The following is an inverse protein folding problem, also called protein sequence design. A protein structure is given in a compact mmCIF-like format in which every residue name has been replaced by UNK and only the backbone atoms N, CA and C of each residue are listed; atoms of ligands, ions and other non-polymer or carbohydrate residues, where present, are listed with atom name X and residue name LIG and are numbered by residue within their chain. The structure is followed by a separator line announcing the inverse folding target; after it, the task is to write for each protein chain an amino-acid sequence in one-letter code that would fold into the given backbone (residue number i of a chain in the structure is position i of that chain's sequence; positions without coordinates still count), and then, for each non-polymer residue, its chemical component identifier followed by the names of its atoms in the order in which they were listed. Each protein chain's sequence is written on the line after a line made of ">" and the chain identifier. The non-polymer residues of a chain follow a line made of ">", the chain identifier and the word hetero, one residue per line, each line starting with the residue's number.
data_IF_484483139529
#
_entry.id   IF_484483139529
#
_cell.length_a   1.000
_cell.length_b   1.000
_cell.length_c   1.000
_cell.angle_alpha   90.00
_cell.angle_beta   90.00
_cell.angle_gamma   90.00
#
_symmetry.space_group_name_H-M   'P 1'
#
loop_
_entity.id
_entity.type
_entity.pdbx_description
1 polymer ?
#
# COMPACT_ATOMS: atom_id res chain seq x y z
N UNK A 1 3.85 0.12 12.46
CA UNK A 1 4.37 0.99 11.62
C UNK A 1 5.00 1.94 11.79
N UNK A 2 6.45 2.19 11.45
CA UNK A 2 6.81 3.62 11.64
C UNK A 2 7.19 4.06 10.25
N UNK A 3 7.18 5.39 9.83
CA UNK A 3 7.06 6.32 8.92
C UNK A 3 7.88 7.66 9.11
N UNK A 4 8.84 7.64 8.42
CA UNK A 4 9.96 8.74 8.01
C UNK A 4 10.03 9.60 6.87
N UNK A 5 10.02 11.07 6.71
CA UNK A 5 10.00 11.27 5.45
C UNK A 5 10.95 12.55 5.46
N UNK A 6 11.97 12.43 4.64
CA UNK A 6 13.32 12.97 4.74
C UNK A 6 14.02 12.31 5.83
N UNK A 7 14.20 12.01 5.98
CA UNK A 7 14.55 10.65 7.58
C UNK A 7 14.57 11.33 8.18
N UNK A 8 13.51 12.24 8.27
CA UNK A 8 12.55 12.40 9.90
C UNK A 8 11.69 12.06 10.42
N UNK A 9 11.73 11.02 11.67
CA UNK A 9 10.67 10.78 11.78
C UNK A 9 8.97 10.98 12.35
N UNK A 10 8.08 10.19 11.41
CA UNK A 10 6.82 11.08 11.93
C UNK A 10 5.73 10.38 13.34
N UNK A 11 6.02 10.78 13.97
CA UNK A 11 5.47 10.35 15.43
C UNK A 11 4.19 10.07 15.46
N UNK A 12 3.11 9.72 14.26
CA UNK A 12 1.86 9.41 14.51
C UNK A 12 1.83 8.52 12.95
N UNK A 13 1.51 7.56 12.82
CA UNK A 13 0.90 6.55 11.33
C UNK A 13 -0.12 7.53 10.89
N UNK A 14 -1.12 8.88 11.60
CA UNK A 14 -2.00 9.08 11.77
C UNK A 14 -2.17 10.34 10.59
N UNK A 15 -0.76 10.57 10.34
CA UNK A 15 -0.59 11.53 9.65
C UNK A 15 -0.56 11.50 7.87
N UNK A 16 -1.01 10.27 7.60
CA UNK A 16 -0.79 9.97 5.97
C UNK A 16 -2.18 9.57 5.68
N UNK A 17 -2.60 10.39 4.59
CA UNK A 17 -3.96 10.36 4.13
C UNK A 17 -3.87 9.81 2.33
N UNK A 18 -4.66 8.78 2.12
CA UNK A 18 -4.83 8.45 0.00
C UNK A 18 -6.59 8.52 0.60
N UNK A 19 -6.48 9.27 -0.89
CA UNK A 19 -7.82 9.56 -1.05
C UNK A 19 -8.56 8.30 -1.82
N UNK A 20 -9.70 8.18 -1.79
CA UNK A 20 -10.40 6.92 -3.04
C UNK A 20 -10.66 7.12 -4.56
N UNK A 21 -10.25 8.06 -4.83
CA UNK A 21 -10.01 8.33 -5.96
C UNK A 21 -9.07 9.51 -6.34
N UNK A 22 -8.21 9.66 -7.31
CA UNK A 22 -7.55 11.03 -8.09
C UNK A 22 -8.60 11.68 -8.76
N UNK A 23 -9.02 12.69 -7.77
CA UNK A 23 -10.09 13.57 -8.77
C UNK A 23 -9.17 14.42 -9.29
N UNK A 24 -9.59 14.35 -10.71
CA UNK A 24 -9.07 15.42 -11.95
C UNK A 24 -8.57 16.64 -11.65
N UNK A 25 -8.97 17.14 -10.65
CA UNK A 25 -9.34 18.78 -10.32
C UNK A 25 -7.80 18.62 -9.47
N UNK A 26 -7.15 17.68 -8.97
CA UNK A 26 -6.06 17.56 -7.90
C UNK A 26 -4.62 17.86 -8.55
N UNK A 27 -4.43 19.37 -8.21
CA UNK A 27 -2.69 19.62 -8.38
C UNK A 27 -2.17 19.49 -7.43
N UNK A 28 -1.25 18.94 -7.02
CA UNK A 28 -0.46 19.25 -5.89
C UNK A 28 0.21 20.11 -6.09
N UNK A 29 0.70 21.18 -5.07
CA UNK A 29 1.50 21.73 -4.71
C UNK A 29 2.59 21.81 -3.51
N UNK A 30 3.59 21.47 -4.75
CA UNK A 30 4.51 20.93 -3.66
C UNK A 30 5.81 20.56 -4.20
N UNK A 31 6.92 20.03 -3.83
CA UNK A 31 8.00 18.88 -3.88
C UNK A 31 7.30 17.77 -3.63
N UNK A 32 7.78 16.67 -4.23
CA UNK A 32 6.97 15.38 -3.44
C UNK A 32 8.57 14.95 -2.84
N UNK A 33 7.91 14.79 -1.75
CA UNK A 33 8.72 14.09 -0.54
C UNK A 33 9.19 12.57 -0.46
N UNK A 34 10.07 12.31 -0.31
CA UNK A 34 10.53 10.99 0.08
C UNK A 34 9.99 10.47 1.19
N UNK A 35 8.92 9.60 1.68
CA UNK A 35 8.45 9.28 2.52
C UNK A 35 8.83 7.29 2.11
N UNK A 36 9.19 6.92 3.43
CA UNK A 36 9.57 6.01 3.90
C UNK A 36 8.76 5.02 4.80
N UNK A 37 7.86 4.01 4.79
CA UNK A 37 7.52 3.25 5.56
C UNK A 37 7.67 1.79 6.26
N UNK A 38 8.00 1.67 7.30
CA UNK A 38 8.51 0.24 8.01
C UNK A 38 7.57 -0.40 8.56
N UNK A 39 6.91 -1.09 7.59
CA UNK A 39 5.65 -2.08 8.40
C UNK A 39 6.16 -3.53 8.75
N UNK A 40 5.79 -4.03 9.83
CA UNK A 40 5.69 -5.29 10.25
C UNK A 40 5.12 -5.90 9.12
N UNK A 41 5.38 -7.16 9.25
CA UNK A 41 5.01 -8.68 8.43
C UNK A 41 3.91 -9.02 9.03
N UNK A 42 4.07 -9.09 10.04
CA UNK A 42 2.69 -9.30 11.48
C UNK A 42 1.60 -8.34 10.75
N UNK A 43 1.88 -7.12 10.73
CA UNK A 43 0.62 -6.00 11.04
C UNK A 43 0.14 -6.21 9.94
N UNK A 44 1.31 -6.12 8.32
CA UNK A 44 0.50 -6.41 6.89
C UNK A 44 -0.56 -7.71 7.17
N UNK A 45 -0.07 -8.87 7.48
CA UNK A 45 -1.45 -10.32 8.02
C UNK A 45 -2.29 -9.33 8.76
N UNK A 46 -2.36 -8.86 9.92
CA UNK A 46 -3.35 -9.14 10.63
C UNK A 46 -4.55 -8.23 9.82
N UNK A 47 -3.87 -6.83 9.57
CA UNK A 47 -5.07 -6.05 8.44
C UNK A 47 -5.67 -6.45 7.16
N UNK A 48 -4.42 -7.15 6.03
CA UNK A 48 -4.85 -7.90 4.41
C UNK A 48 -5.36 -8.66 4.66
N UNK A 49 -5.10 -9.88 5.32
CA UNK A 49 -5.39 -11.03 5.25
C UNK A 49 -6.57 -11.70 4.28
N UNK A 50 -7.60 -10.92 5.38
CA UNK A 50 -8.70 -10.98 4.59
C UNK A 50 -9.03 -10.45 3.36
N UNK A 51 -9.01 -9.26 3.56
CA UNK A 51 -8.69 -8.40 2.21
C UNK A 51 -8.37 -9.36 0.75
N UNK A 52 -7.17 -10.06 1.20
CA UNK A 52 -6.51 -10.28 0.08
C UNK A 52 -6.98 -11.53 -0.93
N UNK A 53 -7.14 -12.57 0.43
CA UNK A 53 -8.67 -14.07 0.19
C UNK A 53 -9.57 -13.46 -0.17
N UNK A 54 -10.19 -12.45 -0.40
CA UNK A 54 -11.07 -11.98 -0.72
C UNK A 54 -10.73 -11.66 -2.32
N UNK A 55 -9.85 -10.26 -2.84
CA UNK A 55 -9.20 -10.27 -3.94
C UNK A 55 -8.71 -11.60 -4.86
N UNK A 56 -8.53 -12.96 -4.34
CA UNK A 56 -7.67 -13.69 -4.79
C UNK A 56 -9.05 -14.52 -5.46
N UNK A 57 -10.24 -14.53 -4.46
CA UNK A 57 -11.24 -15.38 -4.89
C UNK A 57 -12.15 -14.76 -6.34
N UNK A 58 -11.65 -13.33 -6.39
CA UNK A 58 -12.50 -12.54 -7.30
C UNK A 58 -11.84 -12.59 -8.34
N UNK A 59 -10.36 -12.34 -8.56
CA UNK A 59 -9.57 -12.41 -9.40
C UNK A 59 -9.72 -13.86 -10.53
N UNK A 60 -10.19 -14.58 -9.36
CA UNK A 60 -9.77 -16.36 -9.92
C UNK A 60 -11.05 -16.41 -10.69
N UNK A 61 -12.36 -16.24 -10.24
CA UNK A 61 -13.70 -16.33 -10.91
C UNK A 61 -13.25 -15.28 -12.34
N UNK A 62 -13.05 -13.97 -12.19
CA UNK A 62 -12.47 -13.31 -13.68
C UNK A 62 -11.59 -13.98 -14.53
N UNK A 63 -10.93 -14.27 -14.28
CA UNK A 63 -9.87 -14.97 -14.86
C UNK A 63 -10.33 -16.68 -15.69
N UNK A 64 -11.25 -16.80 -14.57
CA UNK A 64 -12.19 -18.55 -15.28
C UNK A 64 -13.17 -18.03 -16.27
N UNK A 65 -14.12 -17.02 -16.12
CA UNK A 65 -14.54 -16.28 -16.96
C UNK A 65 -14.31 -15.52 -18.28
N UNK A 66 -13.13 -15.03 -18.65
CA UNK A 66 -12.67 -14.56 -19.66
C UNK A 66 -11.27 -15.30 -20.29
N UNK A 67 -10.76 -16.06 -19.58
CA UNK A 67 -9.67 -16.61 -19.76
C UNK A 67 -8.66 -15.92 -19.93
N UNK A 68 -8.46 -14.54 -19.31
CA UNK A 68 -7.60 -13.66 -19.35
C UNK A 68 -7.10 -13.44 -17.88
N UNK A 69 -5.44 -13.63 -18.00
CA UNK A 69 -4.86 -13.84 -16.61
C UNK A 69 -3.73 -12.59 -16.43
N UNK A 70 -3.73 -11.70 -15.61
CA UNK A 70 -2.43 -10.72 -15.34
C UNK A 70 -1.09 -11.54 -14.72
N UNK A 71 -0.47 -10.70 -14.46
CA UNK A 71 0.65 -11.38 -14.24
C UNK A 71 0.69 -11.76 -12.78
N UNK A 72 0.08 -11.54 -11.95
CA UNK A 72 -0.59 -12.08 -10.29
C UNK A 72 -1.33 -13.52 -10.96
N UNK A 73 -1.89 -13.55 -11.85
CA UNK A 73 -2.52 -14.85 -11.82
C UNK A 73 -1.88 -15.94 -12.41
N UNK A 74 -0.82 -15.24 -13.17
CA UNK A 74 0.35 -15.99 -13.80
C UNK A 74 1.43 -16.69 -12.64
N UNK A 75 1.67 -15.83 -11.68
CA UNK A 75 2.22 -16.05 -10.61
C UNK A 75 1.32 -17.09 -9.79
N UNK A 76 0.56 -17.54 -9.80
CA UNK A 76 -0.59 -18.59 -9.03
C UNK A 76 -0.97 -18.02 -8.21
N UNK A 77 -1.67 -16.86 -7.98
CA UNK A 77 -1.95 -15.92 -6.50
C UNK A 77 -1.39 -16.75 -5.23
N UNK A 78 -0.04 -16.32 -4.96
CA UNK A 78 0.66 -17.02 -3.81
C UNK A 78 -0.22 -17.25 -2.56
N UNK A 79 0.09 -17.60 -1.58
CA UNK A 79 -0.49 -17.42 -0.45
C UNK A 79 0.11 -15.60 0.20
N UNK A 80 -0.53 -15.16 0.91
CA UNK A 80 0.27 -13.66 1.36
C UNK A 80 1.49 -13.96 1.90
N UNK A 81 1.60 -14.74 2.88
CA UNK A 81 2.85 -15.16 3.21
C UNK A 81 4.15 -15.26 2.85
N UNK A 82 3.35 -15.75 1.52
CA UNK A 82 4.38 -16.35 0.65
C UNK A 82 5.08 -14.83 -0.36
N UNK A 83 3.88 -14.14 -0.60
CA UNK A 83 4.14 -12.66 -0.71
C UNK A 83 4.41 -11.61 -0.36
N UNK A 84 4.75 -11.69 0.86
CA UNK A 84 5.31 -10.98 1.82
C UNK A 84 6.73 -10.86 1.29
N UNK A 85 7.55 -12.08 1.14
CA UNK A 85 9.01 -12.39 0.83
C UNK A 85 9.49 -12.37 -0.68
N UNK A 86 8.31 -11.72 -1.60
CA UNK A 86 8.40 -11.66 -3.11
C UNK A 86 7.86 -10.07 -3.11
N UNK A 87 9.58 -9.57 -2.94
CA UNK A 87 9.19 -7.51 -3.36
C UNK A 87 8.56 -7.01 -4.19
N UNK A 88 9.28 -7.27 -5.67
CA UNK A 88 8.72 -7.09 -7.02
C UNK A 88 7.41 -7.45 -7.15
N UNK A 89 6.83 -8.66 -6.66
CA UNK A 89 5.41 -9.03 -6.90
C UNK A 89 4.47 -8.35 -5.59
N UNK A 90 4.97 -8.47 -4.66
CA UNK A 90 4.33 -7.31 -3.70
C UNK A 90 4.37 -6.05 -3.67
N UNK A 91 5.10 -5.32 -4.51
CA UNK A 91 5.11 -4.06 -4.99
C UNK A 91 3.67 -3.53 -5.89
N UNK A 92 3.64 -4.82 -7.00
CA UNK A 92 2.99 -4.88 -7.85
C UNK A 92 1.72 -4.96 -7.37
N UNK A 93 1.11 -6.14 -6.40
CA UNK A 93 -0.28 -6.11 -5.67
C UNK A 93 -0.29 -5.17 -5.15
N UNK A 94 0.29 -5.09 -4.55
CA UNK A 94 -0.21 -4.10 -3.26
C UNK A 94 -0.33 -2.54 -3.42
N UNK A 95 0.38 -2.36 -4.83
CA UNK A 95 0.37 -0.59 -5.17
C UNK A 95 -1.13 -0.83 -5.86
N UNK A 96 -1.76 -2.02 -6.87
CA UNK A 96 -2.57 -1.94 -7.41
C UNK A 96 -3.67 -2.32 -6.08
N UNK A 97 -4.08 -2.72 -5.89
CA UNK A 97 -4.78 -3.76 -5.28
C UNK A 97 -5.20 -3.92 -3.82
N UNK A 98 -4.49 -3.67 -3.04
CA UNK A 98 -4.13 -4.06 -1.31
C UNK A 98 -3.57 -2.47 -0.75
N UNK A 99 -3.12 -1.37 -1.44
CA UNK A 99 -3.08 0.01 -0.62
C UNK A 99 -4.29 0.48 -0.48
N UNK A 100 -5.00 1.30 -0.92
CA UNK A 100 -6.05 1.67 -0.34
C UNK A 100 -7.27 0.73 1.35
N UNK A 101 -7.08 -0.13 0.93
CA UNK A 101 -7.52 -1.90 2.17
C UNK A 101 -6.50 -1.69 3.05
N UNK A 102 -5.17 -1.60 2.98
CA UNK A 102 -4.33 -1.33 3.99
C UNK A 102 -4.86 -0.10 4.82
N UNK A 103 -4.37 1.03 3.96
CA UNK A 103 -4.58 2.53 4.70
C UNK A 103 -5.98 2.73 5.01
N UNK A 104 -7.01 1.97 5.05
CA UNK A 104 -8.19 2.20 5.47
C UNK A 104 -8.67 1.49 7.01
N UNK A 105 -7.76 0.13 6.64
CA UNK A 105 -8.12 -0.75 7.85
C UNK A 105 -6.97 -0.64 8.47
N UNK A 106 -6.04 0.16 7.96
CA UNK A 106 -5.03 0.17 9.47
C UNK A 106 -5.30 1.61 10.53
N UNK A 107 -6.66 2.10 9.78
CA UNK A 107 -7.33 3.73 10.52
C UNK A 107 -5.73 4.65 10.53
N UNK A 108 -5.13 4.94 9.11
CA UNK A 108 -4.70 5.88 9.17
C UNK A 108 -4.81 6.82 7.92
N UNK A 109 -6.12 6.16 7.51
CA UNK A 109 -6.93 7.49 7.21
C UNK A 109 -7.96 8.14 8.35
N UNK A 110 -7.95 8.60 9.45
CA UNK A 110 -8.05 9.74 10.21
C UNK A 110 -8.88 10.73 9.17
N UNK A 111 -10.25 11.07 9.82
CA UNK A 111 -11.22 12.01 8.51
C UNK A 111 -11.23 13.27 9.35
N UNK A 112 -10.46 13.30 10.63
CA UNK A 112 -11.13 14.54 11.33
C UNK A 112 -9.57 15.62 11.38
N UNK A 113 -8.75 14.97 10.81
CA UNK A 113 -7.89 16.40 10.62
C UNK A 113 -6.92 15.82 9.83
N UNK A 114 -7.23 16.52 8.71
CA UNK A 114 -6.29 16.04 6.94
C UNK A 114 -4.45 16.16 7.49
N UNK A 115 -4.14 16.99 8.26
CA UNK A 115 -2.99 17.63 8.26
C UNK A 115 -1.86 16.38 8.41
N UNK A 116 -1.15 16.63 7.07
CA UNK A 116 0.08 15.57 7.10
C UNK A 116 0.65 15.31 5.77
N UNK A 117 0.63 14.05 5.26
CA UNK A 117 1.14 13.54 3.69
C UNK A 117 0.24 12.85 3.03
N UNK A 118 0.31 13.27 1.93
CA UNK A 118 -0.38 11.82 0.79
C UNK A 118 0.48 10.98 -0.02
N UNK A 119 0.37 9.93 0.13
CA UNK A 119 0.63 8.64 -0.51
C UNK A 119 0.54 9.07 -2.13
N UNK A 120 1.22 9.68 -3.05
CA UNK A 120 1.32 9.94 -4.39
C UNK A 120 1.61 8.22 -5.15
N UNK A 121 2.64 7.38 -4.94
CA UNK A 121 2.20 6.17 -5.72
C UNK A 121 3.88 5.89 -4.67
N UNK A 122 3.79 4.15 -4.67
CA UNK A 122 5.04 3.43 -4.15
C UNK A 122 6.06 3.64 -5.68
N UNK A 123 7.57 3.96 -4.80
CA UNK A 123 8.33 3.85 -5.55
C UNK A 123 9.25 2.66 -5.71
N UNK A 124 9.29 1.71 -4.52
CA UNK A 124 9.98 1.19 -4.34
C UNK A 124 10.03 0.22 -3.27
N UNK A 125 10.25 -1.48 -3.36
CA UNK A 125 10.20 -1.54 -1.61
C UNK A 125 10.94 -3.10 -2.00
N UNK A 126 11.48 -3.17 -0.54
CA UNK A 126 12.71 -3.98 0.22
C UNK A 126 11.85 -4.82 1.23
N UNK A 127 12.37 -5.99 1.62
CA UNK A 127 12.24 -6.59 3.13
C UNK A 127 13.86 -6.76 4.00
N UNK A 128 13.49 -6.43 4.92
CA UNK A 128 14.50 -6.27 6.26
C UNK A 128 14.01 -7.00 7.31
N UNK A 129 14.36 -8.51 7.86
CA UNK A 129 14.07 -9.23 8.88
C UNK A 129 12.24 -9.31 8.95
N UNK A 130 12.09 -9.04 9.35
CA UNK A 130 10.40 -8.43 9.99
C UNK A 130 9.38 -7.84 9.38
N UNK A 131 10.43 -6.84 8.46
CA UNK A 131 9.93 -5.80 8.16
C UNK A 131 9.78 -5.82 6.57
N UNK A 132 8.31 -5.20 6.15
CA UNK A 132 8.30 -4.47 4.51
C UNK A 132 8.82 -3.30 4.99
N UNK A 133 9.68 -2.74 3.82
CA UNK A 133 9.63 -1.42 3.85
C UNK A 133 9.33 -0.80 2.27
N UNK A 134 8.56 -0.06 2.08
CA UNK A 134 7.88 0.88 0.97
C UNK A 134 8.77 2.04 1.26
N UNK A 135 9.32 2.45 -0.05
CA UNK A 135 9.23 3.84 -0.29
C UNK A 135 8.44 4.72 -1.54
N UNK A 136 8.10 6.02 -0.95
CA UNK A 136 6.97 6.36 -1.81
C UNK A 136 7.11 7.90 -2.00
N UNK A 137 6.29 7.95 -2.91
CA UNK A 137 6.58 9.46 -3.03
C UNK A 137 4.89 10.12 -2.34
N UNK A 138 5.72 11.39 -1.04
CA UNK A 138 4.41 11.81 -0.45
C UNK A 138 4.67 13.62 -1.12
N UNK A 139 3.46 13.80 -0.52
CA UNK A 139 2.77 15.14 -0.56
C UNK A 139 2.30 15.99 0.34
N UNK A 140 2.55 17.02 0.73
CA UNK A 140 2.26 17.62 1.96
C UNK A 140 0.65 18.29 1.97
N UNK A 141 -0.27 17.71 3.27
CA UNK A 141 -1.81 18.22 3.07
C UNK A 141 -1.83 18.97 3.87
N UNK A 142 -2.57 19.52 3.39
CA UNK A 142 -3.29 21.06 4.36
C UNK A 142 -4.32 21.35 3.98
#
# INVERSE_FOLDING_TARGET
>A
MRALIEGSEISSAKSFYVPSMLLSSYHPTGQGLVCRLDIPKSELLEVLQEPYDQLVKELRRDGEATGETDSFGKAGYPPLVILLEEPQLLLEVFGTYLADDFFTLAQLRDSSEPSGYFIRQFTSLSTMGDFVIFDAESLPYR
#
